data_IF_483319832819
#
_entry.id   IF_483319832819
#
_cell.length_a   1.000
_cell.length_b   1.000
_cell.length_c   1.000
_cell.angle_alpha   90.00
_cell.angle_beta   90.00
_cell.angle_gamma   90.00
#
_symmetry.space_group_name_H-M   'P 1'
#
loop_
_entity.id
_entity.type
_entity.pdbx_description
1 polymer ?
#
# COMPACT_ATOMS: atom_id res chain seq x y z
N UNK A 1 -20.15 19.25 -28.58
CA UNK A 1 -19.56 18.79 -27.63
C UNK A 1 -18.38 17.34 -28.07
N UNK A 2 -16.78 17.25 -28.48
CA UNK A 2 -16.37 15.67 -28.70
C UNK A 2 -16.73 14.77 -27.51
N UNK A 3 -17.26 13.98 -28.00
CA UNK A 3 -17.55 12.67 -27.35
C UNK A 3 -16.66 11.98 -27.07
N UNK A 4 -15.78 11.87 -25.51
CA UNK A 4 -14.62 10.93 -24.66
C UNK A 4 -14.13 10.07 -25.40
N UNK A 5 -12.92 10.54 -26.09
CA UNK A 5 -12.44 9.26 -26.62
C UNK A 5 -12.04 8.05 -25.88
N UNK A 6 -12.06 7.18 -26.11
CA UNK A 6 -12.01 5.84 -25.86
C UNK A 6 -10.20 5.88 -25.69
N UNK A 7 -9.38 5.01 -24.25
CA UNK A 7 -8.15 5.19 -24.41
C UNK A 7 -7.51 4.34 -25.04
N UNK A 8 -6.57 4.03 -26.09
CA UNK A 8 -6.24 3.53 -27.20
C UNK A 8 -5.77 1.66 -26.54
N UNK A 9 -5.36 1.70 -25.08
CA UNK A 9 -5.09 0.85 -24.41
C UNK A 9 -6.10 -0.41 -23.94
N UNK A 10 -7.22 0.22 -23.69
CA UNK A 10 -8.54 -0.43 -23.24
C UNK A 10 -9.56 -1.07 -24.66
N UNK A 11 -9.31 -2.01 -25.61
CA UNK A 11 -9.77 -2.01 -26.53
C UNK A 11 -11.16 -2.99 -26.70
N UNK A 12 -11.46 -3.74 -25.61
CA UNK A 12 -12.95 -4.65 -25.41
C UNK A 12 -13.96 -4.43 -24.59
N UNK A 13 -13.42 -3.31 -23.76
CA UNK A 13 -14.69 -2.71 -23.03
C UNK A 13 -15.89 -2.00 -23.29
N UNK A 14 -16.73 -2.10 -23.07
CA UNK A 14 -17.86 -0.94 -23.74
C UNK A 14 -17.76 0.58 -22.65
N UNK A 15 -17.87 1.46 -23.09
CA UNK A 15 -18.11 2.91 -22.10
C UNK A 15 -19.73 3.15 -21.48
N UNK A 16 -18.90 3.37 -20.68
CA UNK A 16 -20.16 3.80 -19.87
C UNK A 16 -20.64 5.00 -20.16
N UNK A 17 -22.02 5.63 -19.81
CA UNK A 17 -22.84 6.81 -19.95
C UNK A 17 -22.12 7.89 -19.36
N UNK A 18 -21.83 7.23 -18.27
CA UNK A 18 -21.09 8.82 -17.42
C UNK A 18 -18.84 8.48 -17.44
N UNK A 19 -19.57 7.99 -18.77
CA UNK A 19 -17.53 7.83 -19.22
C UNK A 19 -16.75 9.36 -18.84
N UNK A 20 -15.55 9.59 -18.04
CA UNK A 20 -14.94 10.86 -18.22
C UNK A 20 -13.57 10.06 -18.53
N UNK A 21 -12.14 11.19 -18.93
CA UNK A 21 -11.18 10.94 -18.69
C UNK A 21 -10.51 12.33 -17.47
N UNK A 22 -10.47 11.66 -16.75
CA UNK A 22 -9.62 12.84 -15.00
C UNK A 22 -8.09 12.71 -15.60
N UNK A 23 -7.45 14.02 -16.04
CA UNK A 23 -6.53 14.37 -15.74
C UNK A 23 -5.66 14.61 -14.27
N UNK A 24 -4.97 13.59 -13.98
CA UNK A 24 -4.42 13.56 -12.24
C UNK A 24 -3.33 14.99 -12.09
N UNK A 25 -3.24 15.77 -10.97
CA UNK A 25 -2.24 16.57 -10.92
C UNK A 25 -1.05 15.71 -10.41
N UNK A 26 -0.07 16.33 -10.57
CA UNK A 26 1.32 15.74 -9.94
C UNK A 26 1.03 16.03 -8.18
N UNK A 27 1.41 14.33 -7.74
CA UNK A 27 1.11 14.49 -6.44
C UNK A 27 2.39 15.45 -5.53
N UNK A 28 2.07 15.98 -4.54
CA UNK A 28 2.72 16.46 -3.47
C UNK A 28 2.94 16.04 -2.21
N UNK A 29 4.73 15.52 -3.03
CA UNK A 29 5.42 14.80 -2.30
C UNK A 29 5.49 15.16 -0.52
N UNK A 30 5.34 16.45 -0.53
CA UNK A 30 5.60 16.87 0.67
C UNK A 30 3.98 16.34 1.60
N UNK A 31 3.04 15.68 1.18
CA UNK A 31 2.03 15.29 2.14
C UNK A 31 2.01 13.57 1.70
N UNK A 32 2.89 12.80 1.21
CA UNK A 32 3.31 11.24 1.26
C UNK A 32 2.53 10.88 1.87
N UNK A 33 2.66 10.91 3.90
CA UNK A 33 2.93 10.63 4.68
C UNK A 33 1.03 11.39 5.31
N UNK A 34 0.26 10.42 5.39
CA UNK A 34 -0.79 11.10 6.44
C UNK A 34 -0.66 10.67 7.81
N UNK A 35 -1.30 10.50 8.80
CA UNK A 35 -1.55 9.91 10.10
C UNK A 35 -2.47 9.10 9.74
N UNK A 36 -3.10 7.81 9.65
CA UNK A 36 -4.23 7.66 10.08
C UNK A 36 -4.94 7.40 11.76
N UNK A 37 -5.96 7.23 11.85
CA UNK A 37 -6.35 7.15 12.95
C UNK A 37 -6.44 6.12 14.07
N UNK A 38 -5.82 5.03 13.32
CA UNK A 38 -6.17 3.68 13.89
C UNK A 38 -4.57 3.73 14.15
N UNK A 39 -4.07 3.29 13.50
CA UNK A 39 -2.61 2.87 13.71
C UNK A 39 -1.73 3.05 12.82
N UNK A 40 0.03 3.17 12.87
CA UNK A 40 1.04 3.31 11.69
C UNK A 40 1.38 2.15 12.09
N UNK A 41 2.72 1.97 11.05
CA UNK A 41 3.35 0.98 10.77
C UNK A 41 4.52 0.89 9.90
N UNK A 42 5.67 -0.06 10.42
CA UNK A 42 6.66 -0.09 10.08
C UNK A 42 7.34 -1.01 9.48
N UNK A 43 8.47 -0.93 8.89
CA UNK A 43 8.74 -2.00 7.07
C UNK A 43 9.89 -2.30 7.33
N UNK A 44 10.43 -3.95 7.69
CA UNK A 44 11.69 -3.91 7.83
C UNK A 44 12.10 -5.20 6.56
N UNK A 45 13.31 -4.77 5.87
CA UNK A 45 13.90 -6.12 4.53
C UNK A 45 14.69 -6.59 5.54
N UNK A 46 14.36 -8.14 5.83
CA UNK A 46 15.12 -8.97 6.84
C UNK A 46 15.86 -9.64 6.05
N UNK A 47 17.15 -9.76 5.38
CA UNK A 47 18.44 -10.55 4.42
C UNK A 47 18.51 -11.29 5.02
N UNK A 48 18.73 -11.59 6.50
CA UNK A 48 19.09 -12.82 7.13
C UNK A 48 17.60 -14.30 7.24
N UNK A 49 16.65 -13.78 6.78
CA UNK A 49 15.65 -14.64 6.60
C UNK A 49 15.08 -14.15 5.01
N UNK A 50 15.63 -13.48 4.31
CA UNK A 50 14.76 -13.26 2.91
C UNK A 50 13.59 -13.11 2.92
N UNK A 51 13.06 -12.09 3.75
CA UNK A 51 11.67 -11.86 3.86
C UNK A 51 11.73 -10.18 4.20
N UNK A 52 9.79 -9.57 4.48
CA UNK A 52 9.94 -8.11 4.39
C UNK A 52 9.28 -8.67 5.35
N UNK A 53 9.32 -7.70 7.03
CA UNK A 53 8.54 -7.70 8.07
C UNK A 53 7.63 -6.47 8.48
N UNK A 54 6.29 -6.54 8.27
CA UNK A 54 5.60 -5.40 9.03
C UNK A 54 5.03 -5.26 10.25
N UNK A 55 5.19 -4.29 11.28
CA UNK A 55 4.89 -4.08 12.76
C UNK A 55 3.77 -3.21 12.09
N UNK A 56 2.55 -3.76 13.07
CA UNK A 56 1.80 -2.95 12.94
C UNK A 56 1.57 -2.04 14.37
N UNK A 57 1.53 -1.01 14.41
CA UNK A 57 1.72 -0.06 15.68
C UNK A 57 1.01 0.82 16.45
N UNK A 58 0.19 0.87 17.52
CA UNK A 58 -0.43 2.03 18.03
C UNK A 58 0.10 3.25 18.55
N UNK A 59 -0.54 4.37 18.94
CA UNK A 59 0.16 5.77 18.85
C UNK A 59 0.51 5.84 20.21
N UNK A 60 0.56 4.84 20.98
CA UNK A 60 1.30 4.52 22.20
C UNK A 60 2.49 3.71 22.09
N UNK A 61 3.07 3.41 20.50
CA UNK A 61 4.47 2.90 20.72
C UNK A 61 4.29 1.66 20.60
N UNK A 62 3.13 0.78 20.86
CA UNK A 62 3.14 -0.38 21.56
C UNK A 62 3.03 -1.00 19.81
N UNK A 63 3.63 -2.06 19.83
CA UNK A 63 3.55 -3.10 18.78
C UNK A 63 2.53 -4.36 19.09
N UNK A 64 1.48 -3.78 18.28
CA UNK A 64 0.24 -5.01 18.18
C UNK A 64 0.79 -6.62 17.59
N UNK A 65 0.86 -6.14 15.90
CA UNK A 65 1.49 -6.95 15.76
C UNK A 65 2.54 -7.15 14.34
N UNK A 66 2.98 -8.14 13.96
CA UNK A 66 3.92 -8.47 13.22
C UNK A 66 3.58 -9.17 11.97
N UNK A 67 3.56 -9.09 10.90
CA UNK A 67 3.36 -9.79 9.69
C UNK A 67 4.63 -9.72 8.78
N UNK A 68 4.69 -11.07 8.10
CA UNK A 68 5.82 -11.47 7.81
C UNK A 68 5.92 -11.79 6.23
N UNK A 69 6.39 -11.75 5.29
CA UNK A 69 6.21 -12.70 3.67
C UNK A 69 7.20 -12.26 3.04
N UNK A 70 7.38 -12.72 1.78
CA UNK A 70 8.26 -12.32 1.24
C UNK A 70 7.56 -11.69 -0.85
N UNK A 71 6.67 -11.35 -0.56
CA UNK A 71 5.86 -10.52 -1.15
C UNK A 71 4.59 -9.15 -0.46
N UNK A 72 5.00 -8.20 -1.25
CA UNK A 72 3.14 -7.57 -0.73
C UNK A 72 2.48 -7.83 -0.64
N UNK A 73 1.68 -8.57 -1.37
CA UNK A 73 0.48 -9.12 -1.39
C UNK A 73 0.40 -10.10 -0.40
N UNK A 74 1.31 -11.13 0.17
CA UNK A 74 1.29 -11.65 1.05
C UNK A 74 0.83 -11.35 2.20
N UNK A 75 2.01 -9.90 2.10
CA UNK A 75 1.67 -9.66 3.81
C UNK A 75 0.26 -8.40 3.71
N UNK A 76 -0.43 -7.74 3.27
CA UNK A 76 -1.19 -6.84 3.14
C UNK A 76 -2.36 -7.14 2.83
N UNK A 77 -2.75 -8.89 2.04
CA UNK A 77 -3.51 -9.42 2.70
C UNK A 77 -4.13 -10.24 3.31
N UNK A 78 -2.83 -10.45 4.32
CA UNK A 78 -3.04 -11.20 5.67
C UNK A 78 -3.09 -10.30 6.88
N UNK A 79 -2.84 -9.22 6.52
CA UNK A 79 -3.35 -7.61 7.71
C UNK A 79 -4.53 -7.24 7.09
N UNK A 80 -5.08 -7.43 5.83
CA UNK A 80 -6.25 -7.16 6.10
C UNK A 80 -7.76 -8.19 6.24
N UNK A 81 -7.11 -9.20 6.25
CA UNK A 81 -7.75 -10.41 6.45
C UNK A 81 -8.27 -10.77 8.07
N UNK A 82 -6.70 -10.29 9.12
CA UNK A 82 -7.13 -10.25 10.26
C UNK A 82 -7.81 -8.72 10.81
N UNK A 83 -7.58 -7.90 10.10
CA UNK A 83 -8.58 -7.13 10.50
C UNK A 83 -9.92 -7.88 10.71
N UNK A 84 -10.60 -8.05 9.63
CA UNK A 84 -11.82 -8.45 9.21
C UNK A 84 -12.37 -9.73 9.95
N UNK A 85 -11.28 -10.60 10.53
CA UNK A 85 -12.13 -11.79 11.07
C UNK A 85 -12.00 -11.39 12.80
N UNK A 86 -10.83 -10.19 12.84
CA UNK A 86 -11.01 -9.89 14.28
C UNK A 86 -11.93 -8.69 14.85
N UNK A 87 -12.82 -7.53 13.49
CA UNK A 87 -13.47 -6.49 13.43
C UNK A 87 -12.64 -5.47 14.43
N UNK A 88 -11.47 -5.40 13.83
CA UNK A 88 -10.35 -4.66 14.07
C UNK A 88 -10.17 -3.36 12.67
N UNK A 89 -10.02 -2.46 13.11
CA UNK A 89 -9.91 -1.19 11.88
C UNK A 89 -8.91 -0.71 12.25
N UNK A 90 -7.53 -0.90 11.80
CA UNK A 90 -6.34 -0.45 11.99
C UNK A 90 -6.56 0.59 10.95
N UNK A 91 -6.79 0.46 9.54
CA UNK A 91 -6.69 1.12 8.81
C UNK A 91 -7.57 1.66 8.31
N UNK A 92 -7.87 3.06 8.64
CA UNK A 92 -9.51 3.97 8.33
C UNK A 92 -9.64 4.52 6.96
N UNK A 93 -8.07 4.96 6.79
CA UNK A 93 -7.43 6.18 5.72
C UNK A 93 -7.63 5.28 4.30
N UNK A 94 -7.95 6.14 3.22
CA UNK A 94 -7.72 5.27 2.24
C UNK A 94 -5.98 5.49 1.60
N UNK A 95 -5.72 6.53 1.51
CA UNK A 95 -4.40 7.69 1.51
C UNK A 95 -3.21 6.21 2.34
N UNK A 96 -3.87 5.84 3.45
CA UNK A 96 -2.79 5.20 4.41
C UNK A 96 -2.44 3.44 4.25
N UNK A 97 -3.63 3.19 3.17
CA UNK A 97 -3.63 1.83 2.66
C UNK A 97 -2.90 2.13 1.13
N UNK A 98 -2.85 2.95 0.56
CA UNK A 98 -2.03 3.41 -0.33
C UNK A 98 -0.80 3.15 -0.30
N UNK A 99 -0.35 3.84 0.78
CA UNK A 99 1.29 4.42 1.16
C UNK A 99 1.87 3.01 2.05
N UNK A 100 0.68 1.94 2.60
CA UNK A 100 1.14 0.44 2.85
C UNK A 100 1.55 -0.12 1.53
N UNK A 101 0.55 -0.07 0.28
CA UNK A 101 1.29 -0.42 -0.61
C UNK A 101 2.16 -0.40 -1.52
N UNK A 102 2.20 1.17 -1.61
CA UNK A 102 3.63 1.46 -2.37
C UNK A 102 4.99 0.85 -1.15
N UNK A 103 5.24 1.36 -0.13
CA UNK A 103 6.10 0.73 0.82
C UNK A 103 6.35 -0.68 1.15
N UNK A 104 5.43 -1.12 0.94
CA UNK A 104 5.23 -2.90 0.78
C UNK A 104 6.28 -2.89 -1.03
N UNK A 105 5.86 -2.90 -1.92
CA UNK A 105 5.82 -2.48 -2.98
C UNK A 105 7.85 -2.14 -3.25
N UNK A 106 8.26 -1.39 -2.34
CA UNK A 106 9.60 -0.86 -2.28
C UNK A 106 10.67 -1.67 -1.93
N UNK A 107 9.73 -2.15 -0.58
CA UNK A 107 10.41 -3.61 -0.02
C UNK A 107 10.52 -5.02 -0.62
N UNK A 108 9.75 -5.30 -1.56
CA UNK A 108 9.63 -6.34 -2.15
C UNK A 108 10.62 -6.63 -3.43
N UNK A 109 10.86 -4.91 -3.56
CA UNK A 109 11.97 -4.37 -4.34
C UNK A 109 13.04 -5.22 -4.46
N UNK A 110 13.22 -4.43 -3.14
CA UNK A 110 14.69 -4.79 -2.65
C UNK A 110 14.90 -5.61 -1.91
N UNK A 111 14.08 -6.39 -1.57
CA UNK A 111 14.33 -7.93 -1.29
C UNK A 111 14.84 -8.41 -2.34
N UNK A 112 13.77 -8.57 -3.28
CA UNK A 112 14.06 -9.23 -4.45
C UNK A 112 15.51 -9.08 -5.72
N UNK A 113 16.17 -7.61 -5.34
CA UNK A 113 17.32 -7.35 -5.79
C UNK A 113 18.53 -7.55 -4.88
N UNK A 114 18.47 -8.12 -3.83
CA UNK A 114 19.28 -8.13 -2.66
C UNK A 114 19.70 -6.61 -2.57
N UNK A 115 19.01 -5.78 -2.71
CA UNK A 115 19.45 -4.60 -1.88
C UNK A 115 19.53 -3.97 -0.69
N UNK A 116 20.58 -3.81 0.26
CA UNK A 116 20.27 -3.32 1.47
C UNK A 116 19.80 -1.98 1.80
N UNK A 117 19.47 -0.91 0.68
CA UNK A 117 19.48 0.13 0.74
C UNK A 117 17.77 0.94 0.33
N UNK A 118 17.09 -0.49 1.36
CA UNK A 118 15.87 -0.13 1.51
C UNK A 118 15.34 1.01 2.63
N UNK A 119 14.81 2.01 2.99
CA UNK A 119 14.23 2.97 3.56
C UNK A 119 12.89 3.03 3.64
N UNK A 120 12.02 2.76 4.34
CA UNK A 120 10.60 3.37 4.64
C UNK A 120 10.54 5.10 4.64
N UNK A 121 9.85 5.81 3.38
CA UNK A 121 9.61 7.22 3.57
C UNK A 121 9.00 7.90 4.54
#
# INVERSE_FOLDING_TARGET
MDTPKRPAWVKDKKLHKDFEIIDCKPYDDYKDHDNDFGCYTLIKVDFEFWEIQVAVCNYEHEILKVFKGRRAQDIYSAIFKYEKEHGLEWFKGKQHIAYLGKELKKAEIALSLGNTGYYQE
#
